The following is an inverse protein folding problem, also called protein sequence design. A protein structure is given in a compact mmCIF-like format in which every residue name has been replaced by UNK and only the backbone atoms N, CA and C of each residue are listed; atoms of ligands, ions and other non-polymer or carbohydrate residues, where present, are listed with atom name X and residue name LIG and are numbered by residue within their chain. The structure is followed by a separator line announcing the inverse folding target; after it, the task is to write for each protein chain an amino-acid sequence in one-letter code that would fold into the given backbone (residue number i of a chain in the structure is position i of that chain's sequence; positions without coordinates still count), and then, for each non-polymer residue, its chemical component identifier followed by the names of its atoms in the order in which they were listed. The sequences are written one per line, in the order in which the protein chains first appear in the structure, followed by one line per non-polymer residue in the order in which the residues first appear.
data_IF_499608587124
#
_entry.id   IF_499608587124
#
_cell.length_a   1.000
_cell.length_b   1.000
_cell.length_c   1.000
_cell.angle_alpha   90.00
_cell.angle_beta   90.00
_cell.angle_gamma   90.00
#
_symmetry.space_group_name_H-M   'P 1'
#
loop_
_entity.id
_entity.type
_entity.pdbx_description
1 polymer ?
#
# COMPACT_ATOMS: atom_id res chain seq x y z
N UNK A 1 -82.50 -2.98 10.92
CA UNK A 1 -82.06 -3.49 9.53
C UNK A 1 -80.83 -2.78 9.19
N UNK A 2 -79.70 -2.87 9.13
CA UNK A 2 -78.80 -3.31 7.93
C UNK A 2 -78.31 -1.75 7.21
N UNK A 3 -77.38 -1.44 6.70
CA UNK A 3 -75.98 -1.86 7.43
C UNK A 3 -74.87 -0.92 6.49
N UNK A 4 -73.97 -1.10 7.26
CA UNK A 4 -72.47 -0.67 7.26
C UNK A 4 -71.60 -1.22 6.21
N UNK A 5 -71.41 -0.71 4.93
CA UNK A 5 -70.59 -1.25 4.41
C UNK A 5 -69.68 0.34 3.62
N UNK A 6 -68.24 -0.52 3.65
CA UNK A 6 -66.61 0.42 3.13
C UNK A 6 -66.82 0.87 1.70
N UNK A 7 -66.12 2.24 2.07
CA UNK A 7 -65.21 2.18 1.01
C UNK A 7 -63.91 2.86 1.14
N UNK A 8 -62.65 2.37 1.00
CA UNK A 8 -61.67 2.18 1.30
C UNK A 8 -60.74 2.90 -0.36
N UNK A 9 -59.91 3.88 -0.22
CA UNK A 9 -58.84 4.23 -1.83
C UNK A 9 -59.48 5.06 -1.93
N UNK A 10 -58.79 6.22 -1.60
CA UNK A 10 -57.96 7.41 -1.99
C UNK A 10 -56.58 7.11 -1.94
N UNK A 11 -56.29 6.78 -3.48
CA UNK A 11 -54.68 6.63 -3.72
C UNK A 11 -54.53 8.07 -3.90
N UNK A 12 -53.57 8.53 -2.98
CA UNK A 12 -52.42 9.10 -3.44
C UNK A 12 -50.96 8.55 -3.23
N UNK A 13 -50.73 8.96 -4.41
CA UNK A 13 -49.66 8.63 -5.15
C UNK A 13 -49.02 9.91 -4.61
N UNK A 14 -48.05 9.41 -3.37
CA UNK A 14 -46.80 10.69 -3.45
C UNK A 14 -45.78 10.89 -4.19
N UNK A 15 -45.58 11.16 -5.34
CA UNK A 15 -44.37 11.68 -5.73
C UNK A 15 -43.93 11.68 -5.09
N UNK A 16 -42.51 10.66 -4.75
CA UNK A 16 -41.28 11.32 -3.75
C UNK A 16 -40.41 12.20 -4.28
N UNK A 17 -40.43 13.56 -3.71
CA UNK A 17 -39.59 14.42 -4.28
C UNK A 17 -38.76 14.20 -4.04
N UNK A 18 -37.67 13.86 -5.32
CA UNK A 18 -35.96 13.63 -5.19
C UNK A 18 -35.39 15.12 -4.85
N UNK A 19 -35.84 16.10 -4.02
CA UNK A 19 -35.16 17.09 -3.49
C UNK A 19 -34.98 17.26 -1.91
N UNK A 20 -34.85 15.86 -1.07
CA UNK A 20 -34.30 15.56 0.00
C UNK A 20 -33.38 16.31 0.15
N UNK A 21 -32.69 17.62 1.02
CA UNK A 21 -31.34 17.68 1.26
C UNK A 21 -30.90 16.95 1.96
N UNK A 22 -31.63 16.29 3.03
CA UNK A 22 -31.30 15.40 4.05
C UNK A 22 -30.78 14.28 3.20
N UNK A 23 -30.47 13.44 2.13
CA UNK A 23 -30.23 12.59 1.30
C UNK A 23 -28.95 12.84 0.89
N UNK A 24 -28.18 14.31 0.98
CA UNK A 24 -27.15 14.48 0.38
C UNK A 24 -26.01 14.94 1.28
N UNK A 25 -26.78 14.83 3.13
CA UNK A 25 -25.91 14.63 4.18
C UNK A 25 -25.27 13.77 4.70
N UNK A 26 -25.71 12.64 4.03
CA UNK A 26 -25.81 11.29 4.56
C UNK A 26 -24.52 10.48 3.64
N UNK A 27 -23.71 11.11 2.56
CA UNK A 27 -22.05 10.49 2.21
C UNK A 27 -21.95 11.19 3.85
N UNK A 28 -21.95 10.18 4.45
CA UNK A 28 -21.23 10.36 6.05
C UNK A 28 -20.30 9.72 6.24
N UNK A 29 -18.99 10.89 6.22
CA UNK A 29 -17.39 10.48 6.70
C UNK A 29 -17.45 9.08 6.61
N UNK A 30 -16.91 8.00 6.20
CA UNK A 30 -16.60 6.83 6.45
C UNK A 30 -15.59 6.71 7.60
N UNK A 31 -16.01 5.85 8.36
CA UNK A 31 -15.73 5.97 9.66
C UNK A 31 -14.15 5.89 9.68
N UNK A 32 -13.38 5.93 10.30
CA UNK A 32 -11.55 5.92 9.50
C UNK A 32 -11.44 4.76 10.48
N UNK A 33 -11.09 3.47 10.04
CA UNK A 33 -10.09 2.36 10.52
C UNK A 33 -9.05 2.61 10.54
N UNK A 34 -8.48 2.20 12.34
CA UNK A 34 -6.76 2.46 12.46
C UNK A 34 -6.24 1.06 11.90
N UNK A 35 -7.71 -0.39 12.28
CA UNK A 35 -6.59 -1.71 11.48
C UNK A 35 -6.75 -1.89 10.00
N UNK A 36 -5.04 -2.23 9.64
CA UNK A 36 -4.61 -2.23 8.19
C UNK A 36 -5.94 -3.36 7.86
N UNK A 37 -6.15 -3.35 6.52
CA UNK A 37 -7.03 -4.21 5.50
C UNK A 37 -5.78 -5.25 5.44
N UNK A 38 -6.19 -6.90 5.34
CA UNK A 38 -5.71 -7.92 5.74
C UNK A 38 -4.65 -8.08 4.26
N UNK A 39 -5.99 -7.60 3.18
CA UNK A 39 -5.17 -7.65 1.78
C UNK A 39 -3.86 -6.48 1.23
N UNK A 40 -3.71 -5.57 1.86
CA UNK A 40 -2.85 -4.39 2.21
C UNK A 40 -1.69 -5.27 2.83
N UNK A 41 -1.96 -5.78 4.04
CA UNK A 41 -1.00 -6.57 4.63
C UNK A 41 -0.03 -7.45 3.79
N UNK A 42 -0.82 -8.00 2.74
CA UNK A 42 -0.38 -9.59 2.02
C UNK A 42 0.15 -8.51 1.02
N UNK A 43 -0.14 -7.64 0.56
CA UNK A 43 0.38 -6.76 -0.69
C UNK A 43 1.50 -6.45 -0.40
N UNK A 44 2.11 -5.53 1.00
CA UNK A 44 2.78 -5.57 1.26
C UNK A 44 4.47 -6.33 1.62
N UNK A 45 3.78 -7.52 2.31
CA UNK A 45 4.65 -8.65 2.39
C UNK A 45 4.99 -9.04 0.51
N UNK A 46 4.57 -9.03 -0.22
CA UNK A 46 4.55 -9.70 -1.51
C UNK A 46 5.38 -8.42 -2.36
N UNK A 47 5.80 -7.29 -1.70
CA UNK A 47 6.38 -6.21 -2.57
C UNK A 47 7.65 -6.20 -3.48
N UNK A 48 7.52 -6.15 -4.67
CA UNK A 48 8.87 -6.10 -5.30
C UNK A 48 9.87 -4.97 -4.88
N UNK A 49 10.83 -5.43 -4.68
CA UNK A 49 12.10 -4.31 -4.15
C UNK A 49 12.93 -4.43 -5.20
N UNK A 50 13.50 -3.37 -5.97
CA UNK A 50 14.59 -3.02 -6.63
C UNK A 50 15.47 -2.14 -6.40
N UNK A 51 16.59 -2.28 -6.50
CA UNK A 51 17.68 -1.00 -6.31
C UNK A 51 18.34 -0.71 -7.31
N UNK A 52 17.70 0.90 -7.38
CA UNK A 52 18.67 1.52 -8.63
C UNK A 52 19.30 2.62 -7.97
N UNK A 53 20.49 2.36 -8.96
CA UNK A 53 21.45 3.51 -9.04
C UNK A 53 21.62 5.05 -9.66
N UNK A 54 21.30 5.73 -8.90
CA UNK A 54 21.06 6.92 -9.24
C UNK A 54 22.44 7.70 -9.27
N UNK A 55 22.98 8.49 -10.76
CA UNK A 55 23.97 9.26 -10.81
C UNK A 55 23.78 10.66 -10.14
N UNK A 56 24.36 11.14 -9.25
CA UNK A 56 24.81 12.23 -8.74
C UNK A 56 24.75 13.54 -9.84
N UNK A 57 24.23 14.67 -9.67
CA UNK A 57 24.63 15.57 -10.33
C UNK A 57 25.53 16.62 -9.98
N UNK A 58 26.70 16.47 -10.87
CA UNK A 58 27.89 17.30 -10.82
C UNK A 58 27.27 18.75 -10.17
N UNK A 59 26.81 19.41 -11.26
CA UNK A 59 26.52 20.67 -10.97
C UNK A 59 25.67 21.25 -9.68
N UNK A 60 25.01 20.29 -9.06
CA UNK A 60 24.53 20.49 -7.77
C UNK A 60 25.23 19.49 -6.64
N UNK A 61 26.08 19.55 -6.69
CA UNK A 61 26.80 18.69 -5.86
C UNK A 61 26.19 17.48 -5.08
N UNK A 62 25.38 16.89 -5.97
CA UNK A 62 24.63 15.55 -5.12
C UNK A 62 25.36 14.62 -5.46
N UNK A 63 25.51 13.83 -4.82
CA UNK A 63 26.49 12.56 -4.17
C UNK A 63 25.49 11.41 -5.34
N UNK A 64 26.19 10.57 -5.93
CA UNK A 64 25.54 9.48 -6.39
C UNK A 64 24.93 8.38 -4.96
N UNK A 65 23.67 7.69 -5.06
CA UNK A 65 23.14 7.41 -4.57
C UNK A 65 22.56 5.78 -5.24
N UNK A 66 22.56 4.78 -3.89
CA UNK A 66 21.36 3.76 -4.30
C UNK A 66 20.01 4.04 -3.62
N UNK A 67 18.72 4.00 -4.10
CA UNK A 67 17.52 3.91 -3.42
C UNK A 67 16.72 3.09 -3.80
N UNK A 68 16.07 2.26 -2.98
CA UNK A 68 15.05 1.30 -3.20
C UNK A 68 14.11 1.94 -3.86
N UNK A 69 13.16 0.96 -5.09
CA UNK A 69 12.41 1.41 -6.04
C UNK A 69 11.63 0.29 -5.72
N UNK A 70 10.17 0.40 -5.06
CA UNK A 70 9.30 -0.69 -4.84
C UNK A 70 8.27 -0.28 -5.48
N UNK A 71 7.26 -1.55 -5.66
CA UNK A 71 6.12 -1.79 -6.03
C UNK A 71 4.92 -2.71 -4.69
N UNK A 72 4.21 -1.99 -4.70
CA UNK A 72 3.64 -2.64 -3.80
C UNK A 72 1.89 -2.75 -4.48
N UNK A 73 1.10 -4.10 -4.48
CA UNK A 73 0.25 -3.63 -4.68
C UNK A 73 -1.04 -2.89 -4.63
N UNK A 74 -2.24 -2.04 -5.11
CA UNK A 74 -2.76 -1.28 -4.96
C UNK A 74 -2.45 -0.15 -4.67
N UNK A 75 -1.41 -0.27 -4.19
CA UNK A 75 -0.17 1.40 -4.44
C UNK A 75 0.23 2.58 -5.33
N UNK A 76 -0.49 2.06 -6.90
CA UNK A 76 0.42 2.65 -7.68
C UNK A 76 1.57 1.72 -8.14
N UNK A 77 1.90 2.35 -9.27
CA UNK A 77 3.02 1.71 -10.38
C UNK A 77 4.35 1.53 -9.48
N UNK A 78 5.66 1.41 -9.89
CA UNK A 78 6.68 1.49 -9.24
C UNK A 78 7.32 2.73 -8.90
N UNK A 79 7.59 3.00 -7.77
CA UNK A 79 8.13 4.28 -7.13
C UNK A 79 9.33 4.52 -6.18
N UNK A 80 9.94 5.20 -6.13
CA UNK A 80 11.10 5.70 -5.05
C UNK A 80 10.89 5.46 -3.90
N UNK A 81 11.10 4.73 -2.76
CA UNK A 81 11.26 4.66 -1.17
C UNK A 81 11.91 6.13 -0.87
N UNK A 82 11.81 7.07 -0.50
CA UNK A 82 11.86 8.10 -0.16
C UNK A 82 11.99 8.70 1.46
N UNK A 83 11.05 7.81 2.22
CA UNK A 83 10.80 7.57 3.73
C UNK A 83 9.38 6.98 3.97
N UNK A 84 9.60 7.68 5.58
CA UNK A 84 8.26 6.73 5.91
C UNK A 84 6.85 7.82 5.66
N UNK A 85 7.54 8.82 5.69
CA UNK A 85 6.58 10.29 5.29
C UNK A 85 5.74 9.92 4.32
N UNK A 86 6.83 10.08 3.78
CA UNK A 86 5.64 9.84 1.41
C UNK A 86 5.32 8.61 1.65
N UNK A 87 5.81 7.41 2.34
CA UNK A 87 5.54 6.03 1.99
C UNK A 87 3.94 6.18 2.69
N UNK A 88 3.84 7.05 4.07
CA UNK A 88 2.31 7.05 4.59
C UNK A 88 1.06 7.90 4.00
N UNK A 89 1.37 8.74 2.89
CA UNK A 89 1.11 9.83 2.23
C UNK A 89 0.57 8.83 1.09
N UNK A 90 1.30 8.03 0.59
CA UNK A 90 0.82 7.22 -0.73
C UNK A 90 -0.16 6.42 -0.25
N UNK A 91 0.11 5.50 1.15
CA UNK A 91 -1.16 4.56 1.80
C UNK A 91 -2.20 5.48 1.76
N UNK A 92 -1.86 6.66 2.66
CA UNK A 92 -3.70 7.46 2.96
C UNK A 92 -4.03 7.87 1.46
N UNK A 93 -3.49 8.33 0.74
CA UNK A 93 -4.26 8.27 -1.02
C UNK A 93 -4.94 7.64 -1.55
N UNK A 94 -4.54 6.15 -1.35
CA UNK A 94 -5.18 4.92 -1.87
C UNK A 94 -5.92 4.79 -0.68
N UNK A 95 -5.92 4.45 0.43
CA UNK A 95 -7.22 3.90 1.51
C UNK A 95 -7.36 5.39 2.33
N UNK A 96 -7.95 6.49 1.89
CA UNK A 96 -8.37 7.23 2.08
C UNK A 96 -9.42 6.96 3.96
N UNK A 97 -10.00 5.93 3.80
CA UNK A 97 -10.87 5.36 5.23
C UNK A 97 -9.41 5.11 6.49
N UNK A 98 -8.39 4.99 6.18
CA UNK A 98 -7.56 4.52 7.28
C UNK A 98 -6.88 5.68 7.86
N UNK A 99 -7.07 6.02 9.35
CA UNK A 99 -6.74 6.32 10.00
C UNK A 99 -4.51 6.96 9.10
N UNK A 100 -4.07 8.42 9.92
CA UNK A 100 -2.98 8.44 10.02
C UNK A 100 -2.20 7.79 10.62
N UNK A 101 -2.52 7.07 11.83
CA UNK A 101 -1.88 6.13 12.36
C UNK A 101 -1.53 4.78 11.56
N UNK A 102 -2.51 4.07 11.42
CA UNK A 102 -2.71 3.14 10.38
C UNK A 102 -1.82 3.28 8.96
N UNK A 103 -1.56 3.94 8.46
CA UNK A 103 -0.57 5.20 7.19
C UNK A 103 1.08 4.83 7.85
N UNK A 104 1.19 5.48 8.53
CA UNK A 104 2.37 5.19 9.41
C UNK A 104 2.92 3.79 9.48
N UNK A 105 2.05 2.98 10.42
CA UNK A 105 1.98 1.27 10.36
C UNK A 105 2.85 0.66 9.15
N UNK A 106 1.23 1.25 8.37
CA UNK A 106 1.93 0.49 6.61
C UNK A 106 3.24 1.01 6.09
N UNK A 107 3.42 2.13 6.08
CA UNK A 107 4.97 2.73 5.84
C UNK A 107 6.23 2.09 6.53
N UNK A 108 5.68 1.66 7.69
CA UNK A 108 7.07 1.30 8.60
C UNK A 108 7.16 -0.61 8.18
N UNK A 109 5.82 -1.21 7.46
CA UNK A 109 6.44 -2.33 7.43
C UNK A 109 6.86 -2.62 5.99
N UNK A 110 6.18 -1.27 4.88
CA UNK A 110 7.51 -1.39 3.69
C UNK A 110 8.55 -1.37 3.57
N UNK A 111 9.17 -0.18 5.12
CA UNK A 111 9.93 0.02 5.14
C UNK A 111 11.36 -1.38 6.06
N UNK A 112 10.33 -2.41 6.31
CA UNK A 112 10.81 -3.55 7.05
C UNK A 112 10.97 -4.15 5.77
N UNK A 113 9.95 -4.41 4.77
CA UNK A 113 10.27 -5.30 3.85
C UNK A 113 11.62 -5.36 3.23
N UNK A 114 11.92 -4.00 2.64
CA UNK A 114 12.91 -3.07 2.23
C UNK A 114 13.77 -3.59 2.45
N UNK A 115 14.33 -3.54 4.49
CA UNK A 115 15.33 -4.00 4.64
C UNK A 115 15.55 -5.59 4.85
N UNK A 116 14.26 -6.08 4.96
CA UNK A 116 15.08 -7.76 4.74
C UNK A 116 15.15 -7.82 3.53
N UNK A 117 14.63 -7.50 2.26
CA UNK A 117 15.33 -8.03 1.05
C UNK A 117 16.51 -7.30 0.82
N UNK A 118 17.18 -6.35 1.15
CA UNK A 118 18.49 -5.76 1.52
C UNK A 118 19.03 -6.58 1.77
N UNK A 119 18.87 -7.22 3.35
CA UNK A 119 19.43 -8.33 4.12
C UNK A 119 19.91 -9.80 3.22
N UNK A 120 19.05 -10.09 2.48
CA UNK A 120 18.70 -11.14 1.61
C UNK A 120 19.69 -11.04 0.40
N UNK A 121 19.67 -10.38 0.32
CA UNK A 121 20.83 -9.89 -1.33
C UNK A 121 22.06 -9.97 -1.03
N UNK A 122 22.28 -8.96 0.16
CA UNK A 122 23.83 -9.44 0.71
C UNK A 122 24.23 -10.75 1.32
N UNK A 123 23.06 -11.69 1.72
CA UNK A 123 23.50 -12.90 2.24
C UNK A 123 23.44 -14.10 1.01
N UNK A 124 23.06 -13.68 -0.21
CA UNK A 124 22.79 -14.42 -1.16
C UNK A 124 24.59 -13.84 -1.77
N UNK A 125 25.22 -13.06 -1.74
CA UNK A 125 26.65 -12.75 -2.41
C UNK A 125 27.29 -13.71 -1.80
N UNK A 126 27.20 -13.40 -0.29
CA UNK A 126 28.35 -14.29 0.34
C UNK A 126 28.75 -15.56 0.10
N UNK A 127 27.54 -16.36 -0.32
CA UNK A 127 27.19 -18.12 -0.43
C UNK A 127 28.25 -18.28 -1.46
N UNK A 128 27.75 -16.90 -2.71
CA UNK A 128 28.49 -17.37 -4.29
C UNK A 128 30.15 -17.36 -4.04
N UNK A 129 30.82 -16.72 -3.19
CA UNK A 129 32.34 -16.88 -3.42
C UNK A 129 32.88 -18.08 -2.63
N UNK A 130 31.92 -19.17 -2.14
CA UNK A 130 32.51 -20.04 -1.44
C UNK A 130 33.09 -21.12 -2.62
N UNK A 131 33.44 -20.87 -3.55
CA UNK A 131 33.37 -22.09 -4.72
C UNK A 131 35.07 -22.04 -4.97
N UNK A 132 36.05 -21.68 -4.44
CA UNK A 132 38.14 -22.24 -5.13
C UNK A 132 38.62 -21.80 -3.97
N UNK A 133 39.20 -22.89 -3.43
CA UNK A 133 40.03 -23.12 -2.55
C UNK A 133 40.17 -24.47 -2.13
N UNK A 134 40.12 -25.50 -2.65
CA UNK A 134 40.03 -26.99 -2.25
C UNK A 134 40.83 -27.97 -3.28
N UNK A 135 41.28 -26.86 -4.62
CA UNK A 135 41.40 -27.99 -6.08
C UNK A 135 42.45 -26.98 -6.40
N UNK A 136 43.63 -26.90 -5.55
CA UNK A 136 44.73 -26.52 -5.91
C UNK A 136 46.20 -27.85 -4.90
N UNK A 137 46.06 -28.74 -5.35
CA UNK A 137 46.88 -29.81 -4.79
C UNK A 137 46.03 -31.50 -4.52
N UNK A 138 46.06 -32.28 -5.71
CA UNK A 138 46.64 -33.43 -6.03
C UNK A 138 46.06 -34.15 -7.18
N UNK A 139 47.34 -34.57 -7.68
CA UNK A 139 47.65 -35.64 -8.81
C UNK A 139 48.27 -34.26 -10.34
N UNK A 140 49.49 -34.73 -11.05
CA UNK A 140 49.79 -35.93 -11.22
C UNK A 140 51.46 -35.60 -11.23
N UNK A 141 51.98 -36.64 -11.02
CA UNK A 141 53.66 -37.18 -11.28
C UNK A 141 54.30 -36.69 -12.20
#
# INVERSE_FOLDING_TARGET
MLGFVRNILRGGFVAASTDDPACEALEAATPKSDTLPQELVVAIESALVTWRHFEGNEDTDEASYSSAVVRVIGLGGLWRFDGIAEAAERVQKHYPELTPQACRRAAKMIAAEIGKRNLEAHRQSSRRGRWSATDWGQGSW
#
